data_IF_600116820105
#
_entry.id   IF_600116820105
#
_cell.length_a   1.000
_cell.length_b   1.000
_cell.length_c   1.000
_cell.angle_alpha   90.00
_cell.angle_beta   90.00
_cell.angle_gamma   90.00
#
_symmetry.space_group_name_H-M   'P 1'
#
loop_
_entity.id
_entity.type
_entity.pdbx_description
1 polymer ?
#
# COMPACT_ATOMS: atom_id res chain seq x y z
N UNK A 1 2.11 6.49 12.39
CA UNK A 1 2.02 6.72 11.81
C UNK A 1 -0.10 6.14 11.83
N UNK A 2 0.26 4.97 12.14
CA UNK A 2 -0.64 4.42 12.71
C UNK A 2 -0.84 4.62 14.35
N UNK A 3 0.27 4.76 15.14
CA UNK A 3 0.05 5.54 16.21
C UNK A 3 -0.31 6.56 16.60
N UNK A 4 0.09 7.62 15.70
CA UNK A 4 -0.11 8.98 15.84
C UNK A 4 -1.88 9.19 15.42
N UNK A 5 -2.48 8.32 14.81
CA UNK A 5 -4.44 8.74 14.93
C UNK A 5 -4.31 9.21 13.86
N UNK A 6 -3.20 9.09 12.54
CA UNK A 6 -3.82 9.60 11.56
C UNK A 6 -4.27 8.94 10.76
N UNK A 7 -5.23 8.87 9.50
CA UNK A 7 -5.72 8.23 8.87
C UNK A 7 -4.78 7.38 7.81
N UNK A 8 -4.72 6.24 8.13
CA UNK A 8 -3.79 5.11 7.03
C UNK A 8 -4.33 4.48 5.98
N UNK A 9 -4.29 3.87 4.87
CA UNK A 9 -4.81 2.72 4.35
C UNK A 9 -3.52 2.22 3.54
N UNK A 10 -3.36 1.10 3.87
CA UNK A 10 -2.99 0.24 3.37
C UNK A 10 -3.01 -1.14 2.43
N UNK A 11 -2.31 -0.62 1.22
CA UNK A 11 -2.95 -2.04 -0.10
C UNK A 11 -1.98 -2.51 -0.44
N UNK A 12 -2.32 -4.11 -0.36
CA UNK A 12 -1.15 -5.49 -0.21
C UNK A 12 -1.25 -5.71 -1.59
N UNK A 13 -0.91 -6.48 -2.15
CA UNK A 13 -0.76 -7.70 -3.28
C UNK A 13 -0.83 -8.62 -2.57
N UNK A 14 -2.26 -9.92 -2.77
CA UNK A 14 -2.36 -10.83 -2.08
C UNK A 14 -1.09 -11.74 -2.09
N UNK A 15 0.06 -11.76 -2.60
CA UNK A 15 1.60 -12.28 -1.96
C UNK A 15 1.32 -11.63 -1.11
N UNK A 16 1.89 -10.64 -0.84
CA UNK A 16 2.63 -9.96 0.28
C UNK A 16 1.99 -9.95 1.32
N UNK A 17 0.34 -10.14 1.89
CA UNK A 17 -0.55 -9.84 2.58
C UNK A 17 -0.56 -11.83 3.42
N UNK A 18 -0.12 -12.86 2.70
CA UNK A 18 0.07 -14.07 2.85
C UNK A 18 1.14 -13.97 3.38
N UNK A 19 2.19 -13.62 3.18
CA UNK A 19 3.77 -13.82 3.95
C UNK A 19 3.70 -12.43 4.80
N UNK A 20 2.87 -11.50 5.10
CA UNK A 20 2.82 -10.92 6.11
C UNK A 20 1.70 -11.82 7.45
N UNK A 21 0.76 -12.08 7.13
CA UNK A 21 0.01 -13.37 7.77
C UNK A 21 1.08 -14.71 8.53
N UNK A 22 1.75 -15.06 7.64
CA UNK A 22 2.95 -16.09 7.88
C UNK A 22 4.02 -15.95 9.22
N UNK A 23 4.54 -14.62 8.59
CA UNK A 23 5.20 -14.24 9.64
C UNK A 23 5.10 -13.29 10.43
N UNK A 24 4.04 -12.63 10.76
CA UNK A 24 3.57 -11.47 11.02
C UNK A 24 2.00 -11.95 11.96
N UNK A 25 1.56 -12.52 11.89
CA UNK A 25 0.30 -12.63 12.03
C UNK A 25 -0.20 -11.27 13.37
N UNK A 26 0.09 -11.41 14.46
CA UNK A 26 -0.16 -10.87 15.73
C UNK A 26 0.20 -9.26 15.35
N UNK A 27 1.04 -8.57 15.21
CA UNK A 27 0.95 -7.38 14.04
C UNK A 27 -0.04 -7.00 13.08
N UNK A 28 -0.07 -7.81 12.22
CA UNK A 28 -1.11 -7.48 11.49
C UNK A 28 -2.76 -7.47 12.13
N UNK A 29 -3.19 -8.27 13.42
CA UNK A 29 -4.20 -8.30 14.10
C UNK A 29 -4.29 -7.05 14.49
N UNK A 30 -3.31 -6.12 15.52
CA UNK A 30 -2.93 -5.03 15.85
C UNK A 30 -3.08 -3.87 15.28
N UNK A 31 -2.87 -3.92 13.31
CA UNK A 31 -3.03 -3.18 12.89
C UNK A 31 -4.07 -3.09 12.20
N UNK A 32 -4.88 -3.66 11.95
CA UNK A 32 -6.24 -3.63 11.50
C UNK A 32 -7.20 -3.25 12.64
N UNK A 33 -7.30 -3.73 14.00
CA UNK A 33 -7.98 -2.99 15.00
C UNK A 33 -7.76 -1.89 15.56
N UNK A 34 -6.95 -1.09 14.41
CA UNK A 34 -6.92 0.28 14.75
C UNK A 34 -8.08 1.05 13.72
N UNK A 35 -8.40 2.38 14.45
CA UNK A 35 -9.94 2.71 13.74
C UNK A 35 -9.18 3.48 12.68
N UNK A 36 -8.12 4.64 12.93
CA UNK A 36 -7.52 5.32 11.78
C UNK A 36 -6.91 4.32 10.38
N UNK A 37 -6.80 3.09 10.28
CA UNK A 37 -6.26 2.17 9.96
C UNK A 37 -7.72 1.58 8.57
N UNK A 38 -7.02 1.84 7.59
CA UNK A 38 -7.90 0.57 6.65
C UNK A 38 -6.83 -0.33 5.77
N UNK A 39 -6.97 -1.66 5.77
CA UNK A 39 -6.13 -2.29 5.23
C UNK A 39 -7.14 -3.05 4.09
N UNK A 40 -6.50 -3.07 3.13
CA UNK A 40 -6.98 -3.73 1.86
C UNK A 40 -6.39 -4.58 0.91
N UNK A 41 -7.07 -5.37 0.14
CA UNK A 41 -5.99 -6.71 -0.75
C UNK A 41 -5.99 -6.45 -2.08
N UNK A 42 -5.39 -5.93 -3.13
CA UNK A 42 -5.86 -6.05 -4.32
C UNK A 42 -6.37 -7.16 -4.84
N UNK A 43 -7.49 -7.26 -5.41
CA UNK A 43 -8.53 -8.36 -6.00
C UNK A 43 -7.39 -9.23 -7.11
N UNK A 44 -6.34 -8.36 -7.48
CA UNK A 44 -5.67 -9.20 -8.89
C UNK A 44 -4.85 -10.05 -8.16
N UNK A 45 -4.30 -10.97 -8.39
CA UNK A 45 -3.45 -12.53 -8.17
C UNK A 45 -1.94 -11.88 -8.57
N UNK A 46 -1.71 -10.84 -8.89
CA UNK A 46 -0.17 -10.53 -8.76
C UNK A 46 0.22 -10.46 -10.41
N UNK A 47 -0.52 -10.02 -11.33
CA UNK A 47 0.18 -9.96 -12.98
C UNK A 47 0.06 -8.11 -12.87
N UNK A 48 -0.96 -7.40 -11.85
CA UNK A 48 -0.48 -5.71 -12.25
C UNK A 48 0.95 -5.49 -11.64
N UNK A 49 1.95 -5.47 -12.31
CA UNK A 49 3.07 -4.69 -11.63
C UNK A 49 3.44 -3.22 -12.37
N UNK A 50 1.94 -3.10 -11.34
CA UNK A 50 2.07 -1.14 -11.08
C UNK A 50 3.16 -0.70 -10.00
N UNK A 51 3.90 0.36 -9.78
CA UNK A 51 4.62 1.25 -8.96
C UNK A 51 3.84 0.39 -7.67
N UNK A 52 4.95 0.77 -6.60
CA UNK A 52 4.53 0.89 -5.06
C UNK A 52 4.59 1.97 -5.26
N UNK A 53 4.22 2.62 -3.77
CA UNK A 53 4.40 3.97 -3.44
C UNK A 53 3.65 4.13 -2.61
N UNK A 54 4.00 4.72 -1.16
CA UNK A 54 4.09 5.68 -0.63
C UNK A 54 3.32 7.37 -0.30
N UNK A 55 1.77 7.50 -0.51
CA UNK A 55 1.93 9.17 -0.52
C UNK A 55 1.45 9.21 1.04
N UNK A 56 1.64 10.82 0.88
CA UNK A 56 1.67 11.57 2.33
C UNK A 56 1.24 12.93 1.77
N UNK A 57 1.21 13.69 3.00
CA UNK A 57 0.79 15.11 3.03
C UNK A 57 2.00 15.89 2.22
N UNK A 58 3.65 15.75 2.84
CA UNK A 58 4.16 16.01 2.32
C UNK A 58 5.40 15.50 1.29
N UNK A 59 5.56 14.37 1.16
CA UNK A 59 6.10 13.91 -0.18
C UNK A 59 5.77 12.46 -0.57
N UNK A 60 5.70 12.21 -1.93
CA UNK A 60 5.72 11.01 -2.50
C UNK A 60 6.49 9.83 -2.67
N UNK A 61 6.56 9.16 -2.11
CA UNK A 61 7.74 8.01 -2.52
C UNK A 61 7.10 6.85 -3.55
N UNK A 62 7.77 7.03 -4.80
CA UNK A 62 7.58 5.94 -5.83
C UNK A 62 8.84 4.64 -5.95
N UNK A 63 8.01 3.52 -6.29
CA UNK A 63 9.28 2.80 -6.70
C UNK A 63 8.59 1.44 -7.90
N UNK A 64 9.38 1.30 -8.59
CA UNK A 64 9.42 0.56 -9.71
C UNK A 64 9.92 -0.63 -9.65
N UNK A 65 9.25 -1.94 -10.12
CA UNK A 65 9.91 -3.42 -10.69
C UNK A 65 10.48 -2.59 -11.90
N UNK A 66 11.79 -4.06 -12.09
CA UNK A 66 12.31 -3.98 -13.66
C UNK A 66 11.18 -4.76 -13.87
N UNK A 67 11.38 -5.11 -15.03
CA UNK A 67 10.88 -6.08 -16.21
C UNK A 67 10.63 -7.57 -15.91
N UNK A 68 11.66 -7.78 -14.99
CA UNK A 68 11.79 -9.43 -14.41
C UNK A 68 10.43 -9.48 -12.90
N UNK A 69 10.29 -8.00 -12.67
CA UNK A 69 9.85 -8.26 -11.40
C UNK A 69 10.08 -7.96 -10.25
N UNK A 70 11.66 -7.51 -10.66
CA UNK A 70 12.81 -6.98 -9.47
C UNK A 70 12.74 -5.93 -9.06
N UNK A 71 13.09 -5.35 -7.87
CA UNK A 71 13.03 -4.44 -7.16
C UNK A 71 14.23 -4.06 -7.56
N UNK A 72 14.66 -2.70 -8.32
CA UNK A 72 15.97 -2.03 -9.03
C UNK A 72 16.34 -1.48 -8.50
N UNK A 73 15.83 -1.31 -7.10
CA UNK A 73 16.36 -0.33 -5.84
C UNK A 73 16.50 1.34 -5.97
N UNK A 74 15.68 1.32 -7.12
CA UNK A 74 15.08 2.66 -7.60
C UNK A 74 14.07 3.72 -7.12
N UNK A 75 14.39 4.92 -7.28
CA UNK A 75 13.18 5.39 -5.59
C UNK A 75 13.33 6.43 -6.56
N UNK A 76 11.88 7.39 -6.44
CA UNK A 76 11.74 8.65 -7.14
C UNK A 76 11.35 8.52 -5.52
N UNK A 77 11.77 10.02 -5.17
CA UNK A 77 10.78 11.19 -4.15
C UNK A 77 10.57 12.75 -4.48
N UNK A 78 9.39 12.85 -4.41
CA UNK A 78 9.08 14.16 -4.58
C UNK A 78 8.54 14.46 -3.69
N UNK A 79 8.14 15.93 -4.10
CA UNK A 79 7.06 16.92 -2.91
C UNK A 79 6.83 17.72 -3.74
N UNK A 80 6.95 17.45 -5.28
CA UNK A 80 5.89 18.60 -6.33
C UNK A 80 4.29 17.87 -6.37
N UNK A 81 3.22 18.92 -6.17
CA UNK A 81 1.98 18.85 -6.10
C UNK A 81 1.66 17.71 -7.48
N UNK A 82 2.75 17.91 -8.54
CA UNK A 82 2.38 17.15 -9.85
C UNK A 82 2.22 15.67 -9.77
N UNK A 83 3.62 15.23 -8.97
CA UNK A 83 3.87 14.27 -8.37
C UNK A 83 2.87 13.28 -7.64
N UNK A 84 2.06 14.49 -6.49
CA UNK A 84 1.18 13.76 -5.35
C UNK A 84 -0.40 13.71 -6.17
N UNK A 85 -0.40 14.44 -7.24
CA UNK A 85 -1.85 14.33 -7.98
C UNK A 85 -2.01 13.02 -8.89
N UNK A 86 -0.56 12.61 -9.57
CA UNK A 86 -0.73 11.02 -10.23
C UNK A 86 -0.69 10.46 -9.01
N UNK A 87 0.18 10.30 -8.33
CA UNK A 87 0.04 9.38 -7.26
C UNK A 87 -1.24 9.25 -6.58
N UNK A 88 -2.44 10.31 -6.42
CA UNK A 88 -3.60 9.79 -5.73
C UNK A 88 -4.27 9.04 -6.51
N UNK A 89 -4.17 9.43 -7.92
CA UNK A 89 -4.98 8.38 -9.10
C UNK A 89 -4.53 7.40 -9.31
N UNK A 90 -3.39 6.82 -8.83
CA UNK A 90 -3.31 5.08 -8.76
C UNK A 90 -3.77 5.27 -7.51
N UNK A 91 -3.33 5.35 -6.73
CA UNK A 91 -4.35 5.20 -5.22
C UNK A 91 -5.64 4.67 -5.62
N UNK A 92 -6.39 6.06 -5.78
CA UNK A 92 -8.00 5.59 -6.22
C UNK A 92 -7.94 4.35 -6.92
N UNK A 93 -7.08 4.33 -8.55
CA UNK A 93 -7.33 2.76 -9.24
C UNK A 93 -6.80 1.79 -8.19
N UNK A 94 -6.08 1.47 -7.52
CA UNK A 94 -5.31 0.73 -7.12
C UNK A 94 -6.59 0.54 -5.79
N UNK A 95 -7.63 1.39 -4.88
CA UNK A 95 -8.65 1.04 -4.32
C UNK A 95 -9.44 0.61 -4.42
N UNK A 96 -9.88 1.04 -6.13
CA UNK A 96 -11.01 0.30 -6.47
C UNK A 96 -11.10 -1.01 -7.17
N UNK A 97 -9.64 -1.26 -7.16
CA UNK A 97 -9.31 -2.69 -7.26
C UNK A 97 -8.91 -3.76 -5.98
N UNK A 98 -9.29 -3.36 -4.81
CA UNK A 98 -9.25 -3.66 -3.68
C UNK A 98 -10.01 -4.26 -2.55
N UNK A 99 -10.58 -4.82 -1.92
CA UNK A 99 -10.87 -5.59 -0.93
C UNK A 99 -10.16 -4.90 0.33
N UNK A 100 -11.54 -4.05 1.13
CA UNK A 100 -11.18 -3.73 2.87
C UNK A 100 -10.74 -5.31 3.64
N UNK A 101 -10.05 -5.65 4.17
CA UNK A 101 -10.22 -6.38 5.17
C UNK A 101 -11.41 -6.04 6.45
N UNK A 102 -12.21 -6.92 7.17
CA UNK A 102 -12.93 -7.08 8.12
C UNK A 102 -11.59 -6.53 9.66
N UNK A 103 -12.20 -6.02 10.69
CA UNK A 103 -11.67 -5.77 11.88
C UNK A 103 -11.91 -6.54 12.89
N UNK A 104 -12.79 -7.91 12.08
CA UNK A 104 -12.79 -8.93 13.34
C UNK A 104 -11.96 -10.11 13.30
N UNK A 105 -11.01 -10.15 12.18
CA UNK A 105 -9.66 -11.47 11.62
C UNK A 105 -9.18 -11.69 13.04
#
# INVERSE_FOLDING_TARGET
MAESGKEMTIIATPKVYERFVEDHEIRLKEIIQKENVTFMILNDKGNAIGPSMTLTDVFTYIYFFNTDGVYDNKIIVSTEDSTRSWAKELYKYYKKQSTALDREI
#
